data_IF_144818106354
#
_entry.id   IF_144818106354
#
_cell.length_a   1.000
_cell.length_b   1.000
_cell.length_c   1.000
_cell.angle_alpha   90.00
_cell.angle_beta   90.00
_cell.angle_gamma   90.00
#
_symmetry.space_group_name_H-M   'P 1'
#
loop_
_entity.id
_entity.type
_entity.pdbx_description
1 polymer ?
#
# COMPACT_ATOMS: atom_id res chain seq x y z
N UNK A 1 -11.22 18.18 18.07
CA UNK A 1 -11.61 18.29 16.40
C UNK A 1 -11.77 16.85 15.92
N UNK A 2 -12.64 16.75 14.47
CA UNK A 2 -12.95 15.82 13.87
C UNK A 2 -11.53 15.69 13.74
N UNK A 3 -11.03 14.06 13.46
CA UNK A 3 -10.13 13.81 12.79
C UNK A 3 -10.02 13.75 11.13
N UNK A 4 -9.03 13.93 10.30
CA UNK A 4 -8.90 13.87 9.21
C UNK A 4 -9.84 13.07 8.46
N UNK A 5 -9.75 11.74 8.73
CA UNK A 5 -10.70 10.37 8.48
C UNK A 5 -12.03 10.20 8.82
N UNK A 6 -12.61 10.98 9.74
CA UNK A 6 -13.42 10.64 10.83
C UNK A 6 -14.69 10.51 9.64
N UNK A 7 -15.58 9.04 10.05
CA UNK A 7 -16.65 8.29 9.34
C UNK A 7 -16.32 7.91 7.89
N UNK A 8 -15.23 7.50 7.70
CA UNK A 8 -13.90 7.06 6.40
C UNK A 8 -14.43 5.08 7.33
N UNK A 9 -14.22 4.58 6.16
CA UNK A 9 -13.80 2.66 6.50
C UNK A 9 -12.65 2.93 5.61
N UNK A 10 -11.35 2.35 6.14
CA UNK A 10 -10.69 1.84 5.39
C UNK A 10 -10.33 0.53 5.26
N UNK A 11 -9.82 -0.46 4.02
CA UNK A 11 -8.96 -1.53 4.29
C UNK A 11 -7.40 -2.15 4.03
N UNK A 12 -6.97 -2.29 4.30
CA UNK A 12 -5.70 -1.99 4.44
C UNK A 12 -4.91 -3.58 4.10
N UNK A 13 -4.25 -3.90 2.69
CA UNK A 13 -3.71 -5.14 2.17
C UNK A 13 -2.20 -4.85 2.94
N UNK A 14 -1.99 -6.13 3.42
CA UNK A 14 0.03 -5.99 4.28
C UNK A 14 0.20 -5.33 5.29
N UNK A 15 -1.23 -5.55 6.05
CA UNK A 15 -1.87 -4.44 7.80
C UNK A 15 -0.68 -5.11 8.73
N UNK A 16 -0.37 -6.48 8.35
CA UNK A 16 -0.07 -7.23 9.77
C UNK A 16 1.65 -6.44 10.44
N UNK A 17 2.62 -5.59 9.22
CA UNK A 17 3.85 -4.90 9.56
C UNK A 17 3.83 -3.87 8.81
N UNK A 18 4.95 -3.47 8.71
CA UNK A 18 5.95 -1.98 7.95
C UNK A 18 4.80 -1.28 7.30
N UNK A 19 4.43 -0.56 6.18
CA UNK A 19 4.02 0.41 5.92
C UNK A 19 2.28 0.43 6.43
N UNK A 20 1.72 -1.29 5.80
CA UNK A 20 0.37 -1.01 6.00
C UNK A 20 0.21 -1.20 7.33
N UNK A 21 0.51 -1.98 8.90
CA UNK A 21 0.45 -1.89 10.21
C UNK A 21 0.86 -0.40 10.55
N UNK A 22 1.51 0.55 9.89
CA UNK A 22 1.98 1.99 10.30
C UNK A 22 0.48 2.57 9.79
N UNK A 23 0.17 2.23 8.56
CA UNK A 23 -1.15 3.63 8.32
C UNK A 23 -2.09 2.87 8.45
N UNK A 24 -2.39 1.17 9.34
CA UNK A 24 -3.62 1.32 9.79
C UNK A 24 -3.91 2.08 10.72
N UNK A 25 -2.40 2.30 12.15
CA UNK A 25 -2.69 3.15 13.01
C UNK A 25 -2.95 4.72 13.06
N UNK A 26 -2.38 5.10 11.92
CA UNK A 26 -2.44 6.73 11.53
C UNK A 26 -3.80 6.54 11.49
N UNK A 27 -4.44 6.02 10.12
CA UNK A 27 -5.92 5.96 9.78
C UNK A 27 -6.81 6.51 10.94
N UNK A 28 -6.57 4.89 11.74
CA UNK A 28 -7.23 5.00 13.01
C UNK A 28 -7.55 6.05 14.05
N UNK A 29 -5.85 6.61 14.31
CA UNK A 29 -5.74 7.69 14.74
C UNK A 29 -6.61 9.33 14.34
N UNK A 30 -6.24 8.95 13.25
CA UNK A 30 -7.34 10.13 12.81
C UNK A 30 -8.86 10.04 12.52
N UNK A 31 -9.29 8.82 12.83
CA UNK A 31 -10.76 8.92 13.09
C UNK A 31 -11.75 7.59 12.22
N UNK A 32 -10.63 7.08 11.28
CA UNK A 32 -11.16 5.87 10.44
C UNK A 32 -11.53 4.56 11.87
N UNK A 33 -12.39 3.83 11.20
CA UNK A 33 -12.38 2.52 11.21
C UNK A 33 -11.34 1.70 10.18
N UNK A 34 -10.84 0.86 10.20
CA UNK A 34 -9.94 0.04 9.59
C UNK A 34 -9.86 -1.15 9.80
N UNK A 35 -10.11 -1.64 8.29
CA UNK A 35 -10.00 -3.21 8.35
C UNK A 35 -8.49 -3.62 7.92
N UNK A 36 -7.88 -4.62 9.02
CA UNK A 36 -6.16 -4.88 8.73
C UNK A 36 -6.58 -6.37 7.98
N UNK A 37 -5.75 -6.24 6.87
CA UNK A 37 -5.58 -7.90 6.26
C UNK A 37 -4.19 -8.29 5.55
N UNK A 38 -3.97 -9.37 6.28
CA UNK A 38 -2.71 -10.16 5.53
C UNK A 38 -2.77 -11.37 5.74
N UNK A 39 -1.91 -11.80 5.43
CA UNK A 39 -1.74 -13.80 5.26
C UNK A 39 -1.41 -13.91 7.02
N UNK A 40 -0.54 -13.11 7.87
CA UNK A 40 0.08 -13.26 8.86
C UNK A 40 -0.78 -12.87 10.00
N UNK A 41 -1.95 -13.80 10.23
CA UNK A 41 -2.73 -13.82 11.20
C UNK A 41 -2.08 -13.01 12.23
N UNK A 42 -1.49 -13.80 12.80
CA UNK A 42 -1.13 -13.65 14.38
C UNK A 42 -0.72 -11.80 14.48
N UNK A 43 0.34 -11.56 14.10
CA UNK A 43 0.82 -10.16 13.73
C UNK A 43 -0.44 -9.26 13.52
N UNK A 44 -1.23 -9.73 12.41
CA UNK A 44 -2.46 -8.97 12.36
C UNK A 44 -3.02 -8.88 13.35
N UNK A 45 -3.95 -9.79 14.41
CA UNK A 45 -3.99 -9.62 15.12
C UNK A 45 -3.44 -8.74 16.32
N UNK A 46 -2.25 -8.68 16.37
CA UNK A 46 -1.39 -7.73 17.39
C UNK A 46 -1.92 -6.07 16.89
N UNK A 47 -1.77 -5.92 15.63
CA UNK A 47 -2.33 -4.81 14.99
C UNK A 47 -3.35 -3.89 15.23
N UNK A 48 -4.18 -5.22 15.28
CA UNK A 48 -5.63 -4.52 15.27
C UNK A 48 -5.86 -4.05 17.12
N UNK A 49 -5.17 -4.92 17.92
CA UNK A 49 -5.49 -4.80 19.57
C UNK A 49 -5.15 -3.69 19.76
N UNK A 50 -3.59 -3.49 19.32
CA UNK A 50 -2.99 -2.16 19.59
C UNK A 50 -4.01 -0.92 19.28
N UNK A 51 -4.70 -0.96 18.53
CA UNK A 51 -5.94 0.03 17.15
C UNK A 51 -6.94 0.36 18.34
N UNK A 52 -7.62 -0.95 18.89
CA UNK A 52 -8.54 -1.19 19.49
C UNK A 52 -10.14 -1.17 18.89
N UNK A 53 -10.83 -0.89 19.30
CA UNK A 53 -12.76 -0.95 18.98
C UNK A 53 -12.63 -0.06 17.30
N UNK A 54 -11.71 0.61 16.78
CA UNK A 54 -11.67 1.03 15.40
C UNK A 54 -10.98 0.18 14.08
N UNK A 55 -10.46 -1.23 14.86
CA UNK A 55 -9.99 -1.99 13.65
C UNK A 55 -10.67 -3.65 13.97
N UNK A 56 -10.31 -3.79 12.74
CA UNK A 56 -11.06 -5.22 12.54
C UNK A 56 -9.95 -6.21 11.74
N UNK A 57 -9.85 -7.41 12.35
CA UNK A 57 -8.83 -8.29 10.80
C UNK A 57 -9.83 -8.94 10.42
N UNK A 58 -9.45 -9.12 9.43
CA UNK A 58 -9.84 -10.21 8.02
C UNK A 58 -8.74 -10.64 7.18
N UNK A 59 -8.59 -12.25 7.11
CA UNK A 59 -7.51 -12.91 6.92
C UNK A 59 -7.71 -12.78 5.17
N UNK A 60 -6.70 -12.78 4.22
CA UNK A 60 -6.63 -12.38 2.74
C UNK A 60 -4.92 -12.50 2.23
N UNK A 61 -4.89 -13.52 1.88
CA UNK A 61 -3.52 -13.42 0.56
C UNK A 61 -4.51 -13.37 -0.72
N UNK A 62 -3.32 -11.66 -1.35
CA UNK A 62 -3.88 -10.99 -2.32
C UNK A 62 -3.64 -11.43 -3.34
N UNK A 63 -3.53 -12.87 -3.50
CA UNK A 63 -3.32 -13.55 -4.78
C UNK A 63 -4.58 -14.61 -4.72
N UNK A 64 -5.33 -14.07 -3.86
CA UNK A 64 -6.50 -14.72 -3.93
C UNK A 64 -7.97 -14.39 -4.54
N UNK A 65 -8.77 -14.19 -5.86
CA UNK A 65 -9.90 -13.35 -5.73
C UNK A 65 -11.20 -14.08 -5.12
N UNK A 66 -11.10 -14.82 -4.65
CA UNK A 66 -12.50 -14.99 -4.01
C UNK A 66 -12.01 -14.17 -2.48
N UNK A 67 -10.96 -14.45 -1.94
CA UNK A 67 -10.48 -13.65 -0.61
C UNK A 67 -10.62 -12.29 -0.66
N UNK A 68 -10.34 -11.80 -1.77
CA UNK A 68 -10.50 -10.59 -2.04
C UNK A 68 -12.23 -10.20 -1.81
N UNK A 69 -13.00 -11.15 -2.89
CA UNK A 69 -14.43 -10.80 -2.14
C UNK A 69 -14.70 -10.92 -0.99
N UNK A 70 -14.59 -11.98 -0.63
CA UNK A 70 -15.01 -12.32 0.84
C UNK A 70 -15.06 -11.00 1.86
N UNK A 71 -12.95 -10.78 1.77
CA UNK A 71 -12.89 -9.65 2.32
C UNK A 71 -13.43 -7.91 2.54
N UNK A 72 -13.60 -8.09 1.15
CA UNK A 72 -14.04 -7.05 0.87
C UNK A 72 -15.64 -6.39 0.99
N UNK A 73 -16.06 -7.48 0.98
CA UNK A 73 -18.02 -7.95 2.01
C UNK A 73 -17.76 -7.75 3.26
N UNK A 74 -16.93 -8.35 3.88
CA UNK A 74 -16.72 -8.47 5.52
C UNK A 74 -16.68 -6.90 6.10
N UNK A 75 -15.84 -6.82 5.14
CA UNK A 75 -15.58 -5.00 5.55
C UNK A 75 -16.52 -4.11 5.34
N UNK A 76 -17.55 -4.29 4.38
CA UNK A 76 -18.46 -3.36 4.37
C UNK A 76 -19.83 -3.98 5.18
N UNK A 77 -19.69 -5.29 5.73
CA UNK A 77 -20.81 -5.97 6.64
C UNK A 77 -20.16 -5.30 8.09
N UNK A 78 -18.86 -5.27 8.34
CA UNK A 78 -18.86 -5.31 9.74
C UNK A 78 -18.65 -3.84 10.24
N UNK A 79 -18.26 -2.85 8.85
CA UNK A 79 -18.03 -1.43 9.60
C UNK A 79 -19.57 -0.47 8.58
N UNK A 80 -20.33 -0.98 7.77
CA UNK A 80 -21.82 -0.66 7.06
C UNK A 80 -21.01 0.31 5.61
N UNK A 81 -19.48 0.31 5.64
CA UNK A 81 -19.07 0.87 4.28
C UNK A 81 -17.93 0.70 4.13
N UNK A 82 -17.13 0.84 2.79
CA UNK A 82 -16.12 0.91 2.07
C UNK A 82 -15.70 2.19 1.82
N UNK A 83 -15.06 2.67 2.46
CA UNK A 83 -14.49 4.47 1.47
C UNK A 83 -13.08 4.06 0.80
N UNK A 84 -12.18 3.72 1.73
CA UNK A 84 -10.11 3.86 1.35
C UNK A 84 -9.81 2.30 1.18
N UNK A 85 -9.21 2.21 0.02
CA UNK A 85 -8.24 0.80 0.08
C UNK A 85 -6.95 1.03 -0.05
N UNK A 86 -6.43 1.10 0.85
CA UNK A 86 -4.51 0.83 0.64
C UNK A 86 -4.27 -0.70 0.16
N UNK A 87 -3.51 -1.13 -0.84
CA UNK A 87 -3.04 -2.27 -1.88
C UNK A 87 -1.49 -1.57 -1.04
N UNK A 88 -1.03 -2.64 -0.17
CA UNK A 88 0.40 -2.46 0.40
C UNK A 88 1.11 -3.48 0.68
N UNK A 89 0.32 -5.11 0.46
CA UNK A 89 1.15 -6.46 0.75
C UNK A 89 1.79 -6.33 -0.69
N UNK A 90 3.28 -6.84 -0.89
CA UNK A 90 4.16 -6.55 -1.00
C UNK A 90 5.47 -7.17 -0.72
N UNK A 91 6.05 -7.85 -1.81
CA UNK A 91 7.28 -8.55 -1.11
C UNK A 91 8.63 -8.14 -2.09
N UNK A 92 9.81 -7.98 -1.66
CA UNK A 92 11.06 -7.58 -2.18
C UNK A 92 11.58 -8.91 -3.09
N UNK A 93 12.11 -8.92 -4.15
CA UNK A 93 12.95 -10.05 -4.85
C UNK A 93 14.31 -9.29 -5.31
N UNK A 94 15.46 -9.53 -5.22
CA UNK A 94 16.78 -9.07 -5.64
C UNK A 94 17.37 -9.78 -6.37
N UNK A 95 17.14 -9.88 -7.72
CA UNK A 95 18.04 -10.84 -8.67
C UNK A 95 17.88 -10.23 -10.15
N UNK A 96 19.20 -10.44 -10.57
CA UNK A 96 18.80 -10.21 -12.04
C UNK A 96 18.43 -10.83 -12.97
N UNK A 97 18.18 -9.74 -14.57
CA UNK A 97 17.15 -11.06 -15.77
C UNK A 97 18.11 -12.39 -15.68
N UNK A 98 19.63 -12.63 -15.61
CA UNK A 98 20.10 -13.78 -15.87
C UNK A 98 19.18 -14.74 -15.18
N UNK A 99 19.35 -14.25 -13.57
CA UNK A 99 19.68 -15.24 -12.12
C UNK A 99 17.82 -15.45 -11.96
N UNK A 100 16.95 -14.62 -12.12
CA UNK A 100 15.79 -14.91 -11.42
C UNK A 100 14.61 -16.25 -12.41
N UNK A 101 14.57 -16.90 -12.21
CA UNK A 101 13.40 -18.51 -12.14
C UNK A 101 11.97 -17.70 -11.98
N UNK A 102 11.29 -18.62 -13.45
CA UNK A 102 10.44 -18.23 -13.64
C UNK A 102 9.43 -17.99 -12.67
N UNK A 103 9.39 -18.72 -12.19
CA UNK A 103 8.64 -18.84 -10.75
C UNK A 103 8.84 -17.80 -9.73
N UNK A 104 9.81 -17.25 -9.63
CA UNK A 104 10.30 -16.47 -8.76
C UNK A 104 9.40 -15.05 -9.48
N UNK A 105 9.34 -14.92 -10.50
CA UNK A 105 8.99 -13.79 -11.75
C UNK A 105 7.62 -13.65 -11.18
N UNK A 106 6.72 -14.72 -11.38
CA UNK A 106 5.67 -15.05 -11.36
C UNK A 106 4.86 -14.55 -10.04
N UNK A 107 5.66 -15.32 -9.05
CA UNK A 107 5.54 -15.18 -7.33
C UNK A 107 5.55 -13.48 -7.07
N UNK A 108 6.63 -12.48 -7.50
CA UNK A 108 6.56 -11.56 -7.72
C UNK A 108 5.19 -10.52 -7.59
N UNK A 109 4.76 -10.95 -9.00
CA UNK A 109 3.82 -10.43 -10.29
C UNK A 109 2.87 -10.81 -9.12
N UNK A 110 2.43 -11.84 -9.73
CA UNK A 110 1.01 -12.01 -8.20
C UNK A 110 0.65 -11.51 -7.58
N UNK A 111 1.74 -11.29 -6.19
CA UNK A 111 1.93 -10.69 -5.52
C UNK A 111 1.53 -9.12 -5.74
N UNK A 112 2.98 -8.37 -6.13
CA UNK A 112 2.70 -7.21 -5.98
C UNK A 112 2.12 -6.38 -7.22
N UNK A 113 1.26 -7.03 -8.40
CA UNK A 113 1.49 -6.34 -9.16
C UNK A 113 -0.17 -7.43 -9.42
N UNK A 114 -0.79 -7.95 -9.15
CA UNK A 114 -1.61 -8.78 -9.82
C UNK A 114 -2.65 -8.58 -8.14
N UNK A 115 -2.37 -8.96 -7.25
CA UNK A 115 -3.08 -8.85 -6.15
C UNK A 115 -3.85 -7.31 -5.92
N UNK A 116 -2.82 -6.09 -6.66
CA UNK A 116 -3.44 -4.54 -7.09
C UNK A 116 -4.42 -4.67 -7.44
N UNK A 117 -4.33 -5.33 -8.79
CA UNK A 117 -5.18 -5.46 -10.04
C UNK A 117 -6.33 -5.87 -9.15
N UNK A 118 -6.06 -7.08 -8.14
CA UNK A 118 -7.58 -7.55 -7.80
C UNK A 118 -8.41 -6.78 -7.07
N UNK A 119 -7.39 -5.72 -5.51
CA UNK A 119 -7.87 -4.94 -4.94
C UNK A 119 -8.82 -3.58 -5.58
N UNK A 120 -8.19 -3.34 -6.88
CA UNK A 120 -8.53 -2.45 -7.62
C UNK A 120 -10.33 -2.42 -7.97
N UNK A 121 -9.96 -3.93 -8.85
CA UNK A 121 -11.34 -4.28 -8.96
C UNK A 121 -12.60 -4.30 -8.27
N UNK A 122 -12.13 -4.86 -6.90
CA UNK A 122 -13.54 -5.51 -6.53
C UNK A 122 -13.46 -4.34 -5.20
N UNK A 123 -12.32 -3.30 -5.23
CA UNK A 123 -12.64 -2.18 -3.83
C UNK A 123 -13.12 -0.89 -5.01
N UNK A 124 -12.93 -1.16 -5.98
CA UNK A 124 -14.10 0.34 -6.98
C UNK A 124 -15.27 -0.45 -6.85
N UNK A 125 -15.43 -1.87 -7.15
CA UNK A 125 -16.83 -1.85 -7.36
C UNK A 125 -17.49 -1.83 -5.76
N UNK A 126 -17.27 -2.39 -4.74
CA UNK A 126 -18.00 -1.65 -3.20
C UNK A 126 -17.89 0.00 -2.95
N UNK A 127 -16.76 0.23 -3.07
CA UNK A 127 -16.51 1.51 -2.51
C UNK A 127 -17.75 2.55 -3.48
N UNK A 128 -17.56 2.63 -4.96
CA UNK A 128 -18.89 3.49 -4.92
C UNK A 128 -20.32 3.27 -4.57
N UNK A 129 -20.77 2.31 -4.00
CA UNK A 129 -22.06 1.98 -3.13
C UNK A 129 -21.80 3.52 -1.77
N UNK A 130 -20.65 3.58 -1.70
CA UNK A 130 -20.54 4.21 -0.25
C UNK A 130 -20.02 5.65 -0.77
N UNK A 131 -19.65 6.20 -1.61
CA UNK A 131 -18.91 7.48 -1.95
C UNK A 131 -19.93 8.41 -1.62
N UNK A 132 -20.84 8.76 -2.37
CA UNK A 132 -22.27 9.55 -1.53
C UNK A 132 -21.30 11.27 -1.94
N UNK A 133 -21.29 12.22 -0.62
CA UNK A 133 -20.40 12.98 -0.20
C UNK A 133 -19.40 13.09 0.39
N UNK A 134 -19.04 11.61 0.71
CA UNK A 134 -17.60 11.31 1.42
C UNK A 134 -16.74 11.44 0.00
N UNK A 135 -17.02 10.47 -0.99
CA UNK A 135 -15.96 10.31 -2.19
C UNK A 135 -15.15 8.90 -1.57
N UNK A 136 -14.31 8.69 -2.16
CA UNK A 136 -13.65 7.15 -2.12
C UNK A 136 -12.21 7.06 -2.37
N UNK A 137 -11.36 6.13 -2.14
CA UNK A 137 -9.94 6.51 -1.99
C UNK A 137 -9.24 5.41 -2.00
N UNK A 138 -8.52 5.14 -3.20
CA UNK A 138 -7.55 3.95 -3.55
C UNK A 138 -6.11 4.79 -3.85
N UNK A 139 -5.50 4.11 -2.89
CA UNK A 139 -4.14 4.00 -3.13
C UNK A 139 -3.23 2.46 -3.00
N UNK A 140 -2.12 3.02 -3.61
CA UNK A 140 -1.54 1.83 -4.51
C UNK A 140 -0.23 1.75 -4.27
N UNK A 141 0.91 1.41 -3.18
CA UNK A 141 1.67 1.41 -3.14
C UNK A 141 2.79 0.58 -4.47
N UNK A 142 2.97 1.63 -5.06
CA UNK A 142 4.39 1.33 -6.00
C UNK A 142 5.70 1.22 -4.97
N UNK A 143 6.75 2.07 -5.73
CA UNK A 143 8.37 1.89 -5.35
C UNK A 143 8.52 3.31 -5.94
N UNK A 144 9.93 3.72 -5.62
CA UNK A 144 10.99 4.36 -6.45
C UNK A 144 11.24 3.55 -7.61
N UNK A 145 11.50 2.14 -7.16
CA UNK A 145 11.61 1.34 -8.50
C UNK A 145 10.57 1.06 -9.32
N UNK A 146 9.20 1.56 -9.61
CA UNK A 146 8.44 1.84 -10.53
C UNK A 146 8.83 3.29 -11.38
N UNK A 147 9.63 3.88 -11.30
CA UNK A 147 10.07 4.66 -11.98
C UNK A 147 11.86 4.71 -12.51
N UNK A 148 12.40 4.21 -11.58
CA UNK A 148 13.96 4.23 -11.90
C UNK A 148 14.22 2.43 -11.92
N UNK A 149 14.92 2.05 -12.18
CA UNK A 149 15.54 0.85 -11.98
C UNK A 149 16.73 0.61 -11.38
N UNK A 150 16.80 -0.47 -10.68
CA UNK A 150 17.63 -1.27 -9.56
C UNK A 150 17.89 -2.38 -11.06
N UNK A 151 19.24 -2.96 -11.28
CA UNK A 151 19.58 -3.97 -12.30
C UNK A 151 19.23 -4.86 -11.59
N UNK A 152 19.55 -4.98 -10.38
CA UNK A 152 19.23 -6.64 -9.68
C UNK A 152 17.92 -6.82 -9.54
N UNK A 153 16.97 -5.80 -9.22
CA UNK A 153 15.16 -6.09 -9.21
C UNK A 153 14.35 -6.39 -10.36
N UNK A 154 14.74 -6.77 -10.88
CA UNK A 154 13.83 -7.16 -12.51
C UNK A 154 12.47 -7.68 -12.13
N UNK A 155 11.57 -8.75 -11.35
CA UNK A 155 10.45 -8.77 -11.56
C UNK A 155 9.91 -7.83 -10.49
N UNK A 156 10.69 -6.74 -9.42
CA UNK A 156 9.99 -5.78 -8.43
C UNK A 156 9.85 -4.63 -9.53
N UNK A 157 11.04 -4.35 -10.35
CA UNK A 157 10.71 -3.05 -10.93
C UNK A 157 9.47 -3.34 -12.03
N UNK A 158 9.37 -4.34 -12.44
CA UNK A 158 8.41 -4.39 -13.55
C UNK A 158 7.15 -4.79 -12.58
N UNK A 159 6.67 -5.12 -11.49
CA UNK A 159 5.68 -5.12 -11.05
C UNK A 159 5.30 -3.69 -10.64
N UNK A 160 6.23 -3.02 -10.08
CA UNK A 160 6.02 -1.80 -9.06
C UNK A 160 5.98 -0.42 -10.36
N UNK A 161 5.97 -0.83 -11.28
CA UNK A 161 6.28 -0.31 -12.84
C UNK A 161 4.90 -0.42 -13.00
N UNK A 162 4.33 -1.74 -13.49
CA UNK A 162 2.91 -1.74 -13.27
C UNK A 162 1.45 -1.41 -12.79
N UNK A 163 2.10 -1.37 -11.22
CA UNK A 163 1.28 -0.31 -10.08
C UNK A 163 1.09 1.21 -10.64
N UNK A 164 2.38 1.68 -10.73
CA UNK A 164 1.80 3.03 -11.26
C UNK A 164 1.23 3.52 -12.36
N UNK A 165 0.82 2.50 -13.35
CA UNK A 165 0.43 2.95 -14.60
C UNK A 165 -0.97 2.09 -14.47
N UNK A 166 -1.12 1.07 -13.68
CA UNK A 166 -2.72 0.55 -13.22
C UNK A 166 -3.38 1.65 -12.83
N UNK A 167 -2.67 2.53 -11.54
CA UNK A 167 -3.05 3.51 -10.75
C UNK A 167 -3.81 4.27 -11.40
N UNK A 168 -2.96 4.76 -13.04
CA UNK A 168 -3.81 6.13 -13.92
C UNK A 168 -4.81 5.36 -14.34
N UNK A 169 -4.90 3.86 -14.81
CA UNK A 169 -6.20 3.56 -15.68
C UNK A 169 -7.13 3.54 -14.43
N UNK A 170 -7.24 2.80 -13.35
CA UNK A 170 -8.28 2.95 -12.27
C UNK A 170 -8.35 4.30 -12.39
N UNK A 171 -7.35 5.51 -11.94
CA UNK A 171 -8.26 6.94 -11.77
C UNK A 171 -8.86 7.30 -12.93
N UNK A 172 -8.40 7.13 -14.22
CA UNK A 172 -9.33 7.42 -15.40
C UNK A 172 -10.81 6.88 -15.64
N UNK A 173 -11.08 5.67 -15.14
CA UNK A 173 -11.71 4.47 -15.27
C UNK A 173 -13.43 5.35 -14.12
N UNK A 174 -12.60 5.56 -12.81
CA UNK A 174 -13.16 6.01 -12.25
C UNK A 174 -13.98 7.19 -12.38
N UNK A 175 -13.12 8.33 -12.51
CA UNK A 175 -13.25 9.47 -13.35
C UNK A 175 -14.75 10.09 -14.50
N UNK A 176 -14.02 9.29 -15.21
CA UNK A 176 -15.02 9.11 -16.79
C UNK A 176 -16.32 8.30 -16.53
N UNK A 177 -16.60 7.62 -15.15
CA UNK A 177 -17.85 6.83 -14.78
C UNK A 177 -18.35 7.64 -14.32
N UNK A 178 -18.13 9.26 -12.82
CA UNK A 178 -18.60 9.83 -12.40
C UNK A 178 -18.63 8.87 -10.72
N UNK A 179 -17.47 7.85 -10.49
CA UNK A 179 -18.07 7.51 -9.26
C UNK A 179 -17.25 8.25 -8.15
N UNK A 180 -17.03 9.18 -8.08
CA UNK A 180 -16.00 10.24 -6.98
C UNK A 180 -15.41 9.09 -6.32
N UNK A 181 -14.80 8.13 -6.94
CA UNK A 181 -13.34 7.25 -6.23
C UNK A 181 -12.27 7.77 -6.75
N UNK A 182 -10.96 8.32 -6.35
CA UNK A 182 -9.92 9.12 -6.55
C UNK A 182 -9.16 7.16 -6.52
N UNK A 183 -7.72 7.42 -7.31
CA UNK A 183 -7.02 6.41 -7.32
C UNK A 183 -5.55 6.91 -7.43
N UNK A 184 -4.16 7.03 -6.24
CA UNK A 184 -2.96 7.21 -6.52
C UNK A 184 -2.07 6.75 -6.26
N UNK A 185 -0.73 6.56 -7.11
CA UNK A 185 0.28 5.64 -6.53
C UNK A 185 1.22 6.41 -5.42
N UNK A 186 1.71 5.50 -4.81
CA UNK A 186 2.79 6.15 -3.31
C UNK A 186 3.90 5.35 -3.99
N UNK A 187 5.30 6.56 -4.12
CA UNK A 187 6.83 5.91 -4.76
C UNK A 187 7.72 5.68 -3.67
N UNK A 188 7.29 4.81 -2.14
CA UNK A 188 8.40 5.01 -1.44
C UNK A 188 10.13 4.38 -1.94
N UNK A 189 10.94 4.87 -1.07
CA UNK A 189 12.45 4.13 -1.47
C UNK A 189 12.70 3.43 0.00
N UNK A 190 14.01 3.64 0.12
CA UNK A 190 14.52 3.01 1.53
C UNK A 190 14.19 2.99 3.00
N UNK A 191 12.69 2.11 2.95
CA UNK A 191 11.69 2.88 4.31
C UNK A 191 12.45 1.38 5.16
N UNK A 192 12.37 1.83 6.70
CA UNK A 192 13.00 1.44 7.59
C UNK A 192 11.50 -0.11 8.02
N UNK A 193 11.53 -0.91 7.55
CA UNK A 193 10.30 -2.00 7.32
C UNK A 193 11.16 -3.11 7.33
N UNK A 194 9.84 -4.30 7.97
CA UNK A 194 10.42 -6.18 7.64
C UNK A 194 10.98 -5.87 6.09
N UNK A 195 10.71 -5.37 5.30
CA UNK A 195 11.00 -5.66 3.82
C UNK A 195 12.64 -5.68 3.50
N UNK A 196 13.07 -4.90 4.20
CA UNK A 196 14.69 -5.05 4.58
C UNK A 196 15.16 -5.79 5.07
N UNK A 197 14.75 -6.84 6.20
CA UNK A 197 15.11 -8.12 6.80
C UNK A 197 16.32 -8.19 6.44
N UNK A 198 16.33 -9.11 4.47
CA UNK A 198 17.25 -10.14 4.33
C UNK A 198 18.22 -9.23 4.36
N UNK A 199 18.12 -7.97 4.62
CA UNK A 199 19.28 -6.72 4.43
C UNK A 199 20.01 -7.03 5.68
N UNK A 200 18.81 -6.97 6.34
CA UNK A 200 19.69 -6.66 8.20
C UNK A 200 20.09 -8.03 8.70
N UNK A 201 19.63 -8.96 8.22
CA UNK A 201 20.21 -10.08 8.61
C UNK A 201 21.50 -10.53 7.84
N UNK A 202 21.88 -9.69 6.71
CA UNK A 202 23.04 -10.16 5.81
C UNK A 202 24.48 -9.25 6.44
N UNK A 203 24.06 -7.99 6.70
CA UNK A 203 24.93 -7.32 7.49
C UNK A 203 24.61 -6.55 8.11
N UNK A 204 24.01 -7.04 9.16
CA UNK A 204 23.73 -6.00 10.51
C UNK A 204 22.78 -5.05 10.47
N UNK A 205 22.31 -4.10 11.15
CA UNK A 205 21.25 -3.12 11.02
C UNK A 205 22.33 -1.80 10.67
N UNK A 206 23.44 -1.72 11.80
CA UNK A 206 24.20 -0.67 11.49
C UNK A 206 24.34 -0.59 10.40
N UNK A 207 24.95 -1.68 9.76
CA UNK A 207 25.97 -1.20 8.17
C UNK A 207 24.87 -1.38 7.24
N UNK A 208 23.65 -2.29 7.30
CA UNK A 208 22.39 -2.45 6.67
C UNK A 208 22.05 -0.37 6.10
N UNK A 209 21.60 0.21 7.55
CA UNK A 209 21.60 1.51 7.64
C UNK A 209 22.45 2.82 6.61
N UNK A 210 23.77 2.51 7.34
CA UNK A 210 25.16 3.29 6.49
C UNK A 210 24.81 3.13 4.83
N UNK A 211 24.93 1.18 4.51
CA UNK A 211 24.94 1.34 3.16
C UNK A 211 23.19 1.89 2.19
N UNK A 212 22.17 1.60 3.01
CA UNK A 212 21.39 2.39 1.79
C UNK A 212 21.29 3.56 2.06
N UNK A 213 21.42 4.06 3.33
CA UNK A 213 21.56 5.48 3.37
C UNK A 213 22.39 6.20 2.53
N UNK A 214 23.60 5.74 2.69
CA UNK A 214 25.10 6.31 1.24
C UNK A 214 23.74 6.43 0.09
N UNK A 215 22.75 5.76 -0.08
CA UNK A 215 22.31 5.87 -1.60
C UNK A 215 21.33 7.54 -2.09
N UNK A 216 20.71 7.50 -0.42
CA UNK A 216 19.54 8.67 -0.08
C UNK A 216 20.38 9.73 -0.14
N UNK A 217 20.17 10.60 -0.83
CA UNK A 217 20.60 12.30 -1.07
C UNK A 217 20.23 13.06 0.51
N UNK A 218 19.10 12.74 1.13
CA UNK A 218 18.93 12.78 2.70
C UNK A 218 19.94 11.92 4.06
N UNK A 219 20.74 10.92 3.62
CA UNK A 219 21.51 10.05 4.29
C UNK A 219 21.37 9.63 5.08
N UNK A 220 19.97 8.84 4.69
CA UNK A 220 19.37 7.97 5.98
C UNK A 220 17.74 7.36 5.20
N UNK A 221 17.56 6.20 5.99
CA UNK A 221 16.54 5.52 5.76
C UNK A 221 15.21 6.54 5.75
N UNK A 222 13.98 6.46 5.43
CA UNK A 222 12.76 7.12 6.16
C UNK A 222 12.20 6.09 6.58
N UNK A 223 11.43 6.63 7.67
CA UNK A 223 10.72 5.79 8.83
C UNK A 223 9.31 5.76 8.11
N UNK A 224 8.79 5.00 8.59
CA UNK A 224 7.30 4.70 7.99
C UNK A 224 6.18 5.40 7.86
N UNK A 225 6.48 6.63 9.31
CA UNK A 225 5.29 7.37 9.53
C UNK A 225 5.54 8.56 8.03
N UNK A 226 7.15 8.41 7.76
CA UNK A 226 6.82 9.53 6.58
C UNK A 226 6.63 9.40 5.50
N UNK A 227 6.01 8.35 5.46
CA UNK A 227 5.13 7.10 4.14
C UNK A 227 3.65 7.20 4.61
N UNK A 228 3.67 7.14 5.98
CA UNK A 228 2.35 6.76 6.52
C UNK A 228 1.02 7.71 6.60
N UNK A 229 2.05 9.40 6.69
CA UNK A 229 1.22 10.58 6.89
C UNK A 229 0.75 10.96 5.35
N UNK A 230 1.73 10.91 4.01
CA UNK A 230 0.80 11.10 3.22
C UNK A 230 0.07 9.95 2.79
N UNK A 231 -0.02 9.21 3.07
CA UNK A 231 -1.07 7.78 2.59
C UNK A 231 -2.18 8.51 3.34
N UNK A 232 -2.42 9.03 4.58
CA UNK A 232 -3.33 9.63 5.42
C UNK A 232 -4.08 11.08 4.73
N UNK A 233 -3.14 12.07 4.10
CA UNK A 233 -3.51 12.62 3.12
C UNK A 233 -4.36 12.05 1.84
N UNK A 234 -3.77 11.29 1.55
CA UNK A 234 -4.26 10.94 0.00
C UNK A 234 -6.01 10.30 0.46
N UNK A 235 -6.13 9.56 1.74
CA UNK A 235 -7.26 8.67 1.99
C UNK A 235 -8.19 10.28 2.80
N UNK A 236 -7.58 10.98 2.65
CA UNK A 236 -8.77 12.28 3.14
C UNK A 236 -8.92 13.00 2.19
N UNK A 237 -9.93 14.08 2.52
CA UNK A 237 -10.44 15.29 1.55
C UNK A 237 -9.96 16.14 1.39
N UNK A 238 -8.48 16.11 2.16
CA UNK A 238 -7.67 17.07 1.13
C UNK A 238 -7.13 17.13 0.27
N UNK A 239 -6.93 15.99 -0.41
CA UNK A 239 -6.45 15.56 -1.90
C UNK A 239 -7.43 14.85 -2.52
N UNK A 240 -8.60 16.21 -2.17
CA UNK A 240 -9.66 15.72 -3.34
C UNK A 240 -9.54 16.18 -4.63
N UNK A 241 -8.66 16.59 -5.23
CA UNK A 241 -8.47 17.13 -6.51
C UNK A 241 -7.15 16.53 -7.05
N UNK A 242 -7.02 14.97 -6.37
CA UNK A 242 -6.23 14.49 -6.86
C UNK A 242 -6.16 12.84 -7.27
N UNK A 243 -6.20 12.67 -8.57
CA UNK A 243 -6.37 11.25 -9.07
C UNK A 243 -5.32 10.63 -10.08
N UNK A 244 -4.58 9.85 -10.16
CA UNK A 244 -3.52 9.23 -11.08
C UNK A 244 -2.10 10.09 -11.24
N UNK A 245 -2.19 10.66 -9.57
CA UNK A 245 -1.07 11.52 -9.13
C UNK A 245 -0.01 10.40 -8.18
N UNK A 246 1.25 10.76 -8.74
CA UNK A 246 2.25 9.36 -8.80
C UNK A 246 3.11 10.69 -7.07
N UNK A 247 2.81 10.31 -5.86
CA UNK A 247 3.63 10.86 -4.74
C UNK A 247 4.50 9.86 -4.12
N UNK A 248 5.72 10.42 -4.92
CA UNK A 248 7.44 10.56 -4.54
C UNK A 248 7.59 10.59 -3.27
N UNK A 249 7.99 9.74 -2.27
CA UNK A 249 8.72 9.88 -1.29
C UNK A 249 9.90 8.99 -1.19
N UNK A 250 11.27 9.35 -1.35
CA UNK A 250 12.15 8.70 -1.77
C UNK A 250 14.11 9.60 -1.12
N UNK A 251 14.04 10.54 -0.43
CA UNK A 251 14.61 11.16 0.19
C UNK A 251 15.34 11.98 -1.59
N UNK A 252 14.96 12.13 -2.04
CA UNK A 252 15.84 12.65 -3.11
C UNK A 252 16.47 11.68 -4.01
N UNK A 253 16.11 10.42 -4.13
CA UNK A 253 16.96 9.51 -4.84
C UNK A 253 16.84 10.18 -6.32
N UNK A 254 15.65 10.35 -6.84
CA UNK A 254 14.70 10.19 -8.26
C UNK A 254 15.00 11.67 -8.79
N UNK A 255 15.41 12.72 -7.90
CA UNK A 255 15.87 13.85 -8.05
C UNK A 255 17.85 13.89 -9.24
N UNK A 256 17.90 12.82 -8.79
CA UNK A 256 19.92 13.06 -9.12
C UNK A 256 19.92 12.93 -10.65
#
# INVERSE_FOLDING_TARGET
MAGRLDGKVALITGGASGLGACSARLMAQEGAKVVVTDIAEEAAXQVVNDIGDSAHFIPLDVTSEQQWIDAIAGAAAHFGALHVLLNSAGIGLSKTVEEIELEEWRKVHAIDLEGVFLGCKHGVAEIKKHTGNIGGSIINISSISGIIAGANMTAYNSAKGGVRLLSKSVALHCAKSGYNIRCNSVHPTFIDTPILDKYRDRFGNEVMQQKLGRQVPLGRLGAPEEVGWPIVFLASDESSYMTGSEVIIDGGISAM
#
